data_IF_730228425390
#
_entry.id   IF_730228425390
#
_cell.length_a   1.000
_cell.length_b   1.000
_cell.length_c   1.000
_cell.angle_alpha   90.00
_cell.angle_beta   90.00
_cell.angle_gamma   90.00
#
_symmetry.space_group_name_H-M   'P 1'
#
loop_
_entity.id
_entity.type
_entity.pdbx_description
1 polymer ?
#
# COMPACT_ATOMS: atom_id res chain seq x y z
N UNK A 1 44.26 18.87 -19.57
CA UNK A 1 44.04 17.98 -18.37
C UNK A 1 42.45 18.41 -19.12
N UNK A 2 41.71 16.94 -19.76
CA UNK A 2 40.62 16.96 -20.15
C UNK A 2 39.41 16.93 -18.78
N UNK A 3 38.66 18.42 -18.33
CA UNK A 3 37.71 18.39 -17.53
C UNK A 3 36.76 17.29 -18.38
N UNK A 4 36.64 16.49 -17.51
CA UNK A 4 35.06 15.54 -17.75
C UNK A 4 34.18 16.48 -16.88
N UNK A 5 33.28 16.66 -17.65
CA UNK A 5 31.90 17.39 -18.10
C UNK A 5 30.86 16.03 -17.75
N UNK A 6 31.03 15.12 -16.90
CA UNK A 6 29.99 13.84 -16.52
C UNK A 6 29.66 14.44 -15.02
N UNK A 7 28.47 14.28 -14.78
CA UNK A 7 27.84 14.41 -13.49
C UNK A 7 27.98 13.49 -12.68
N UNK A 8 28.68 12.93 -12.68
CA UNK A 8 29.52 11.47 -12.21
C UNK A 8 30.29 11.62 -10.95
N UNK A 9 29.33 11.47 -9.42
CA UNK A 9 30.14 11.29 -8.29
C UNK A 9 31.14 10.41 -8.37
N UNK A 10 32.34 10.27 -8.11
CA UNK A 10 33.32 10.09 -8.12
C UNK A 10 33.97 9.93 -6.38
N UNK A 11 33.59 8.71 -5.66
CA UNK A 11 33.68 8.82 -4.14
C UNK A 11 35.40 8.20 -4.03
N UNK A 12 35.92 6.96 -4.69
CA UNK A 12 36.95 6.66 -4.66
C UNK A 12 38.22 6.08 -5.65
N UNK A 13 39.14 5.60 -5.63
CA UNK A 13 39.78 4.76 -6.53
C UNK A 13 40.07 4.13 -5.76
N UNK A 14 40.22 2.34 -6.13
CA UNK A 14 41.15 1.50 -5.75
C UNK A 14 42.60 1.07 -6.48
N UNK A 15 43.40 1.21 -5.64
CA UNK A 15 44.86 0.79 -6.07
C UNK A 15 45.75 -0.40 -5.41
N UNK A 16 45.65 -1.41 -5.31
CA UNK A 16 46.35 -2.55 -4.43
C UNK A 16 47.70 -2.43 -4.39
N UNK A 17 48.56 -1.62 -5.01
CA UNK A 17 49.82 -1.65 -4.34
C UNK A 17 50.31 -0.05 -3.85
N UNK A 18 49.75 0.49 -4.50
CA UNK A 18 49.51 2.16 -3.19
C UNK A 18 49.35 1.94 -1.36
N UNK A 19 49.91 2.96 -0.88
CA UNK A 19 49.65 2.82 0.51
C UNK A 19 49.00 4.32 0.76
N UNK A 20 48.27 4.51 1.57
CA UNK A 20 47.27 3.98 1.39
C UNK A 20 46.18 3.31 -0.09
N UNK A 21 45.87 2.09 -0.14
CA UNK A 21 45.59 1.30 -1.40
C UNK A 21 43.87 2.00 -1.92
N UNK A 22 43.48 3.13 -0.90
CA UNK A 22 42.07 3.81 -1.32
C UNK A 22 42.32 4.65 -1.32
N UNK A 23 41.88 5.99 -2.22
CA UNK A 23 41.86 7.46 -2.21
C UNK A 23 40.80 8.11 -2.51
N UNK A 24 40.11 8.51 -1.56
CA UNK A 24 38.90 9.10 -1.41
C UNK A 24 38.88 10.45 -1.80
N UNK A 25 37.68 10.83 -2.50
CA UNK A 25 37.40 12.11 -2.93
C UNK A 25 36.27 12.64 -2.29
N UNK A 26 35.83 14.10 -1.90
CA UNK A 26 34.57 14.60 -1.46
C UNK A 26 33.35 14.73 -2.51
N UNK A 27 32.56 14.24 -2.06
CA UNK A 27 31.56 14.81 -3.26
C UNK A 27 30.43 15.51 -1.93
N UNK A 28 29.67 16.61 -3.10
CA UNK A 28 28.32 17.27 -1.97
C UNK A 28 27.37 16.22 -2.18
N UNK A 29 26.58 16.49 -0.88
CA UNK A 29 25.58 15.43 -0.59
C UNK A 29 25.97 14.16 -0.07
N UNK A 30 27.07 13.75 0.24
CA UNK A 30 27.77 12.27 0.11
C UNK A 30 28.64 12.54 1.83
N UNK A 31 28.45 11.70 2.41
CA UNK A 31 28.92 11.46 4.15
C UNK A 31 29.46 10.42 4.53
N UNK A 32 30.66 10.18 4.48
CA UNK A 32 31.53 8.74 4.46
C UNK A 32 32.04 9.25 6.18
N UNK A 33 31.36 7.34 6.86
CA UNK A 33 31.82 7.62 8.10
C UNK A 33 32.99 7.42 8.35
N UNK A 34 33.66 8.24 9.80
CA UNK A 34 35.23 7.72 9.50
C UNK A 34 35.92 6.84 10.07
N UNK A 35 34.88 5.63 9.97
CA UNK A 35 35.45 4.49 10.59
C UNK A 35 35.27 3.08 9.32
N UNK A 36 36.25 2.71 8.66
CA UNK A 36 35.58 1.61 7.89
C UNK A 36 34.87 1.93 6.98
N UNK A 37 34.40 2.89 6.16
CA UNK A 37 34.19 3.50 4.69
C UNK A 37 33.89 2.29 3.87
N UNK A 38 35.09 1.93 3.27
CA UNK A 38 35.32 1.41 2.38
C UNK A 38 35.51 -0.32 3.03
N UNK A 39 35.34 -1.22 1.77
CA UNK A 39 35.44 -2.63 2.40
C UNK A 39 35.55 -3.56 1.10
N UNK A 40 36.94 -3.63 0.93
CA UNK A 40 37.98 -4.17 -0.25
C UNK A 40 38.53 -4.89 0.28
N UNK A 41 37.79 -6.37 -0.34
CA UNK A 41 38.33 -7.05 -0.43
C UNK A 41 39.28 -8.14 -1.96
N UNK A 42 40.24 -8.85 -2.13
CA UNK A 42 40.63 -9.29 -3.56
C UNK A 42 39.42 -8.90 -4.79
N UNK A 43 38.28 -9.08 -4.33
CA UNK A 43 37.59 -9.49 -5.40
C UNK A 43 36.16 -8.33 -5.20
N UNK A 44 36.26 -7.91 -4.22
CA UNK A 44 35.00 -7.02 -4.03
C UNK A 44 35.22 -5.77 -3.47
N UNK A 45 34.63 -4.55 -3.50
CA UNK A 45 34.86 -3.35 -2.89
C UNK A 45 33.34 -2.89 -2.67
N UNK A 46 33.06 -2.48 -1.53
CA UNK A 46 32.02 -1.65 -0.82
C UNK A 46 32.24 -0.52 -0.22
N UNK A 47 30.80 0.07 -0.79
CA UNK A 47 30.85 1.84 0.02
C UNK A 47 29.78 1.88 0.72
N UNK A 48 30.21 2.53 2.28
CA UNK A 48 28.96 2.83 3.08
C UNK A 48 28.97 4.15 3.31
N UNK A 49 27.98 4.70 2.73
CA UNK A 49 27.27 6.35 2.52
C UNK A 49 26.30 6.09 3.64
N UNK A 50 26.48 7.24 4.79
CA UNK A 50 25.82 7.53 5.93
C UNK A 50 24.95 8.75 5.93
N UNK A 51 23.97 9.47 6.66
CA UNK A 51 23.28 10.53 6.08
C UNK A 51 22.65 10.56 5.01
N UNK A 52 21.82 9.94 4.40
CA UNK A 52 21.47 10.01 2.80
C UNK A 52 20.29 10.99 3.23
N UNK A 53 20.32 12.15 2.28
CA UNK A 53 19.70 13.05 1.47
C UNK A 53 19.35 12.95 0.32
N UNK A 54 18.21 13.74 -0.33
CA UNK A 54 17.71 13.93 -1.46
C UNK A 54 19.15 14.10 -2.62
N UNK A 55 20.25 14.99 -1.83
CA UNK A 55 21.02 15.52 -2.91
C UNK A 55 22.01 14.16 -2.69
N UNK A 56 22.16 13.69 -2.01
CA UNK A 56 23.19 12.32 -2.27
C UNK A 56 22.17 11.57 -3.38
N UNK A 57 21.24 11.35 -4.06
CA UNK A 57 21.00 10.93 -5.35
C UNK A 57 21.93 11.17 -6.61
N UNK A 58 22.25 10.32 -7.61
CA UNK A 58 23.27 10.78 -8.31
C UNK A 58 23.61 9.28 -9.16
N UNK A 59 24.77 9.98 -9.70
CA UNK A 59 25.30 8.25 -10.64
C UNK A 59 26.98 8.41 -9.90
N UNK A 60 27.28 7.36 -9.93
CA UNK A 60 28.40 6.38 -8.66
C UNK A 60 29.30 5.69 -10.02
N UNK A 61 30.10 6.47 -10.18
CA UNK A 61 31.53 5.48 -10.65
C UNK A 61 31.94 4.71 -9.52
N UNK A 62 32.30 3.41 -9.64
CA UNK A 62 33.47 3.04 -9.07
C UNK A 62 34.75 2.65 -10.16
N UNK A 63 35.89 3.37 -9.86
CA UNK A 63 37.24 2.92 -10.55
C UNK A 63 38.35 1.82 -10.00
N UNK A 64 38.77 1.07 -10.69
CA UNK A 64 39.87 0.53 -10.08
C UNK A 64 40.97 0.64 -11.37
N UNK A 65 42.06 0.91 -10.68
CA UNK A 65 43.27 1.36 -11.25
C UNK A 65 43.91 0.36 -11.07
N UNK A 66 44.58 -0.56 -12.18
CA UNK A 66 45.80 -1.84 -12.07
C UNK A 66 47.29 -1.01 -12.07
N UNK A 67 48.40 -1.69 -11.28
CA UNK A 67 49.55 -0.79 -11.47
C UNK A 67 49.97 -1.13 -12.41
N UNK A 68 51.91 -0.77 -12.18
CA UNK A 68 52.64 -1.18 -13.25
C UNK A 68 52.62 -2.52 -14.07
N UNK A 69 53.56 -3.07 -14.65
CA UNK A 69 53.67 -2.19 -16.15
C UNK A 69 52.77 -1.96 -16.91
N UNK A 70 51.46 -2.79 -16.88
CA UNK A 70 50.25 -2.68 -17.82
C UNK A 70 49.08 -1.88 -17.59
N UNK A 71 49.05 -0.45 -16.53
CA UNK A 71 48.17 0.00 -16.17
C UNK A 71 46.86 0.37 -16.74
N UNK A 72 46.00 -0.41 -16.15
CA UNK A 72 44.72 -0.50 -16.63
C UNK A 72 43.68 -0.24 -15.88
N UNK A 73 42.83 0.33 -16.72
CA UNK A 73 41.84 1.28 -15.64
C UNK A 73 40.65 0.49 -15.84
N UNK A 74 39.46 0.16 -15.32
CA UNK A 74 38.28 -0.80 -15.05
C UNK A 74 37.64 0.59 -14.15
N UNK A 75 36.04 0.65 -15.25
CA UNK A 75 35.35 1.64 -14.34
C UNK A 75 33.71 1.35 -14.59
N UNK A 76 33.21 0.96 -13.79
CA UNK A 76 31.72 0.86 -13.65
C UNK A 76 30.56 2.13 -12.95
N UNK A 77 29.20 2.48 -13.89
CA UNK A 77 29.06 3.61 -13.03
C UNK A 77 27.43 2.88 -12.63
N UNK A 78 26.83 3.11 -12.04
CA UNK A 78 25.34 2.88 -11.17
C UNK A 78 24.49 4.14 -10.88
N UNK A 79 23.31 4.24 -11.01
CA UNK A 79 22.88 5.03 -10.25
C UNK A 79 21.90 5.08 -8.98
N UNK A 80 21.54 5.95 -8.16
CA UNK A 80 21.40 5.37 -6.92
C UNK A 80 20.33 6.73 -6.99
N UNK A 81 18.84 6.83 -5.90
CA UNK A 81 18.24 7.33 -6.03
C UNK A 81 17.91 7.30 -4.77
N UNK A 82 17.98 8.27 -3.47
CA UNK A 82 17.22 8.43 -2.04
C UNK A 82 15.71 8.65 -2.68
N UNK A 83 14.89 8.01 -1.63
CA UNK A 83 12.87 8.03 -2.02
C UNK A 83 12.65 8.26 -0.08
N UNK A 84 11.89 9.21 -0.28
CA UNK A 84 10.86 9.10 0.92
C UNK A 84 9.56 8.15 0.73
N UNK A 85 9.49 7.63 1.17
CA UNK A 85 8.46 6.34 1.21
C UNK A 85 7.13 6.68 1.66
N UNK A 86 6.09 5.92 1.22
CA UNK A 86 4.72 6.33 1.82
C UNK A 86 5.01 5.47 3.37
N UNK A 87 4.89 6.37 4.52
CA UNK A 87 4.80 5.29 5.66
C UNK A 87 3.35 4.34 6.24
N UNK A 88 2.43 5.45 5.59
CA UNK A 88 1.02 4.94 5.94
C UNK A 88 -0.12 4.23 4.65
N UNK A 89 -0.95 3.49 4.79
CA UNK A 89 -1.71 3.10 3.77
C UNK A 89 -3.01 4.26 3.35
N UNK A 90 -3.14 4.20 2.30
CA UNK A 90 -3.85 5.94 1.74
C UNK A 90 -5.39 5.56 2.27
N UNK A 91 -5.45 7.11 2.47
CA UNK A 91 -6.82 7.18 3.38
C UNK A 91 -8.05 7.51 2.55
N UNK A 92 -9.21 6.39 2.12
CA UNK A 92 -10.58 6.47 1.61
C UNK A 92 -11.45 7.06 2.85
N UNK A 93 -12.14 7.96 1.81
CA UNK A 93 -13.19 9.12 2.21
C UNK A 93 -14.12 9.14 1.81
N UNK A 94 -15.11 9.59 2.18
CA UNK A 94 -16.76 10.42 1.39
C UNK A 94 -17.57 9.23 1.30
N UNK A 95 -17.22 8.04 1.39
CA UNK A 95 -18.10 7.12 1.01
C UNK A 95 -19.06 6.71 2.95
N UNK A 96 -19.99 6.40 2.00
CA UNK A 96 -21.19 5.75 3.18
C UNK A 96 -21.28 4.78 3.43
N UNK A 97 -21.76 3.97 4.66
CA UNK A 97 -21.91 2.40 4.94
C UNK A 97 -22.57 1.57 4.06
N UNK A 98 -23.70 2.27 3.74
CA UNK A 98 -24.89 1.94 2.89
C UNK A 98 -25.22 2.57 1.58
N UNK A 99 -25.89 2.25 0.69
CA UNK A 99 -26.38 2.81 -0.39
C UNK A 99 -27.44 1.57 -1.12
N UNK A 100 -28.41 2.47 -1.76
CA UNK A 100 -29.40 1.78 -2.48
C UNK A 100 -28.78 1.78 -4.05
N UNK A 101 -29.62 0.54 -4.96
CA UNK A 101 -29.00 0.95 -6.19
C UNK A 101 -29.71 2.24 -7.08
N UNK A 102 -28.74 2.91 -8.01
CA UNK A 102 -29.22 4.42 -8.31
C UNK A 102 -28.30 5.27 -7.61
N UNK A 103 -28.24 5.23 -6.23
CA UNK A 103 -27.68 6.32 -5.68
C UNK A 103 -26.35 6.30 -6.04
N UNK A 104 -25.83 8.01 -6.23
CA UNK A 104 -24.43 8.06 -6.27
C UNK A 104 -23.60 8.31 -5.48
N UNK A 105 -22.45 7.49 -5.89
CA UNK A 105 -21.40 7.63 -4.45
C UNK A 105 -20.33 8.20 -5.13
N UNK A 106 -19.49 9.32 -3.89
CA UNK A 106 -18.46 9.70 -4.29
C UNK A 106 -17.56 9.64 -3.03
N UNK A 107 -16.05 9.12 -3.51
CA UNK A 107 -15.22 8.45 -2.57
C UNK A 107 -13.82 9.15 -2.95
N UNK A 108 -12.78 10.00 -2.10
CA UNK A 108 -11.63 10.27 -2.02
C UNK A 108 -10.93 9.62 -1.78
N UNK A 109 -9.43 9.34 -2.28
CA UNK A 109 -8.29 8.14 -2.18
C UNK A 109 -7.39 9.44 -1.77
N UNK A 110 -6.84 9.57 -0.67
CA UNK A 110 -5.50 10.66 -0.79
C UNK A 110 -4.19 9.24 -0.04
N UNK A 111 -3.24 9.76 -0.74
CA UNK A 111 -1.98 9.04 -0.68
C UNK A 111 -1.55 9.93 0.68
N UNK A 112 -0.45 9.12 1.57
CA UNK A 112 0.91 9.26 2.36
C UNK A 112 1.38 10.40 1.13
N UNK A 113 2.65 11.20 2.22
CA UNK A 113 3.57 12.06 1.36
C UNK A 113 4.50 11.42 1.20
N UNK A 114 4.95 11.45 -0.03
CA UNK A 114 5.93 10.72 -0.87
C UNK A 114 6.90 11.19 -1.79
N UNK A 115 8.25 11.30 -2.03
CA UNK A 115 8.97 11.66 -3.37
C UNK A 115 9.95 10.53 -3.86
N UNK A 116 9.50 10.23 -5.09
CA UNK A 116 8.41 10.52 -5.56
C UNK A 116 7.16 10.23 -5.46
N UNK A 117 6.23 11.50 -6.08
CA UNK A 117 4.88 10.78 -5.87
C UNK A 117 4.56 9.51 -6.11
N UNK A 118 3.74 8.88 -5.02
CA UNK A 118 2.61 7.98 -5.36
C UNK A 118 1.36 8.03 -6.46
N UNK A 119 1.04 6.81 -7.72
CA UNK A 119 0.42 7.11 -8.13
C UNK A 119 -0.77 6.08 -7.72
N UNK A 120 -2.13 6.57 -7.72
CA UNK A 120 -3.23 6.19 -6.96
C UNK A 120 -3.71 5.95 -8.38
N UNK A 121 -4.91 4.63 -7.64
CA UNK A 121 -5.31 3.61 -8.68
C UNK A 121 -6.75 2.77 -8.02
N UNK A 122 -7.73 3.24 -8.38
CA UNK A 122 -9.15 2.69 -7.90
C UNK A 122 -9.50 1.49 -8.79
N UNK A 123 -10.27 0.32 -7.65
CA UNK A 123 -10.32 -0.66 -7.96
C UNK A 123 -11.64 -0.91 -7.73
N UNK A 124 -13.06 -1.50 -8.50
CA UNK A 124 -14.20 -1.77 -7.82
C UNK A 124 -14.16 -3.20 -8.06
N UNK A 125 -14.31 -4.70 -6.95
CA UNK A 125 -14.68 -5.47 -6.83
C UNK A 125 -13.47 -6.01 -7.56
N UNK A 126 -11.68 -5.72 -7.37
CA UNK A 126 -11.24 -6.20 -7.80
C UNK A 126 -10.77 -5.71 -9.40
N UNK A 127 -11.62 -5.43 -9.99
CA UNK A 127 -11.34 -4.73 -11.75
C UNK A 127 -11.00 -3.50 -11.34
N UNK A 128 -10.30 -3.02 -12.16
CA UNK A 128 -10.00 -1.24 -12.17
C UNK A 128 -11.13 -0.59 -12.97
N UNK A 129 -11.22 0.72 -11.65
CA UNK A 129 -12.07 1.45 -12.12
C UNK A 129 -12.44 1.82 -13.17
N UNK A 130 -13.07 2.29 -14.06
CA UNK A 130 -12.85 2.85 -15.36
C UNK A 130 -12.66 4.64 -15.83
N UNK A 131 -11.98 4.90 -16.21
CA UNK A 131 -11.38 6.39 -16.24
C UNK A 131 -12.62 7.32 -16.12
N UNK A 132 -13.83 7.12 -17.14
CA UNK A 132 -14.80 7.71 -17.18
C UNK A 132 -15.46 8.64 -14.77
N UNK A 133 -15.15 7.51 -14.15
CA UNK A 133 -15.41 7.20 -12.94
C UNK A 133 -14.40 8.21 -12.02
N UNK A 134 -13.44 8.79 -12.60
CA UNK A 134 -12.38 9.21 -12.10
C UNK A 134 -12.19 10.76 -12.11
N UNK A 135 -12.05 11.31 -11.96
CA UNK A 135 -11.81 12.89 -11.87
C UNK A 135 -9.90 12.79 -12.17
N UNK A 136 -9.48 14.53 -12.47
CA UNK A 136 -8.18 14.74 -12.47
C UNK A 136 -7.92 14.53 -11.33
N UNK A 137 -6.81 13.83 -10.82
CA UNK A 137 -5.48 13.72 -10.21
C UNK A 137 -5.25 14.90 -9.64
N UNK A 138 -5.41 15.18 -8.08
CA UNK A 138 -4.70 15.75 -7.50
C UNK A 138 -3.57 16.25 -6.79
N UNK A 139 -2.58 16.85 -6.51
CA UNK A 139 -0.93 16.79 -5.64
C UNK A 139 -1.26 18.09 -5.21
N UNK A 140 -0.86 17.59 -3.89
CA UNK A 140 -0.04 18.89 -3.25
C UNK A 140 1.23 18.57 -2.35
N UNK A 141 1.92 19.83 -2.70
CA UNK A 141 3.82 19.76 -2.25
C UNK A 141 3.92 20.33 -1.12
N UNK A 142 4.94 19.54 -0.35
CA UNK A 142 5.78 20.20 0.79
C UNK A 142 7.07 19.98 1.37
N UNK A 143 7.90 20.68 1.57
CA UNK A 143 9.05 21.00 1.53
C UNK A 143 9.54 20.06 3.07
N UNK A 144 10.41 19.03 3.51
CA UNK A 144 10.67 18.47 4.67
C UNK A 144 12.29 17.91 4.22
N UNK A 145 13.09 18.13 4.85
CA UNK A 145 14.15 17.11 5.41
C UNK A 145 14.76 17.32 3.74
N UNK A 146 14.65 18.51 3.22
CA UNK A 146 15.59 18.52 1.49
C UNK A 146 14.80 18.52 0.73
N UNK A 147 13.47 17.37 1.10
CA UNK A 147 12.68 16.50 0.33
C UNK A 147 11.54 17.36 -0.77
N UNK A 148 11.50 17.28 -1.38
CA UNK A 148 10.06 17.87 -2.18
C UNK A 148 8.92 16.64 -1.73
N UNK A 149 8.44 16.73 -0.88
CA UNK A 149 7.22 15.52 -0.48
C UNK A 149 6.17 15.77 -1.45
N UNK A 150 5.45 14.93 -1.93
CA UNK A 150 4.27 14.80 -2.47
C UNK A 150 2.93 14.02 -1.86
N UNK A 151 1.43 14.41 -1.94
CA UNK A 151 0.87 13.38 -1.68
C UNK A 151 -0.08 13.81 -2.44
N UNK A 152 -1.39 12.73 -3.34
CA UNK A 152 -1.76 13.10 -4.38
C UNK A 152 -3.56 12.69 -4.03
N UNK A 153 -4.39 12.94 -4.41
CA UNK A 153 -5.78 12.75 -4.00
C UNK A 153 -6.51 12.09 -5.46
N UNK A 154 -7.19 11.51 -5.50
CA UNK A 154 -7.88 10.60 -6.84
C UNK A 154 -9.41 10.24 -6.30
N UNK A 155 -10.20 11.36 -6.69
CA UNK A 155 -11.93 11.09 -6.38
C UNK A 155 -12.64 10.60 -7.43
N UNK A 156 -13.15 9.00 -6.82
CA UNK A 156 -14.10 8.16 -7.49
C UNK A 156 -15.53 8.67 -7.31
N UNK A 157 -16.52 8.93 -9.01
CA UNK A 157 -18.02 8.99 -8.59
C UNK A 157 -18.65 7.84 -9.87
N UNK A 158 -19.43 7.87 -9.44
CA UNK A 158 -20.38 6.86 -10.25
C UNK A 158 -21.99 6.72 -9.87
N UNK A 159 -23.14 6.38 -10.37
CA UNK A 159 -24.23 5.72 -10.10
C UNK A 159 -23.99 4.39 -9.54
N UNK A 160 -24.17 3.50 -8.52
CA UNK A 160 -24.43 2.30 -8.06
C UNK A 160 -25.01 2.00 -9.02
N UNK A 161 -24.75 0.51 -9.26
CA UNK A 161 -25.45 -0.24 -10.45
C UNK A 161 -25.32 -1.48 -10.17
N UNK A 162 -26.23 -2.24 -9.50
CA UNK A 162 -26.12 -3.83 -9.22
C UNK A 162 -25.35 -4.99 -10.68
N UNK A 163 -25.86 -4.57 -11.33
CA UNK A 163 -25.42 -5.06 -12.98
C UNK A 163 -24.02 -5.11 -13.53
N UNK A 164 -24.13 -3.31 -13.31
CA UNK A 164 -22.43 -3.07 -13.39
C UNK A 164 -21.58 -3.47 -12.76
N UNK A 165 -21.54 -3.06 -11.66
CA UNK A 165 -20.35 -3.46 -10.62
C UNK A 165 -20.10 -4.77 -9.90
N UNK A 166 -20.77 -5.96 -10.54
CA UNK A 166 -20.72 -6.99 -9.99
C UNK A 166 -20.93 -7.29 -8.78
N UNK A 167 -21.98 -7.01 -8.01
CA UNK A 167 -22.18 -6.60 -6.79
C UNK A 167 -22.63 -7.55 -6.36
N UNK A 168 -22.07 -8.88 -5.70
CA UNK A 168 -21.85 -10.07 -5.19
C UNK A 168 -22.48 -9.40 -3.53
N UNK A 169 -23.70 -10.50 -3.14
CA UNK A 169 -24.09 -10.37 -1.95
C UNK A 169 -24.71 -9.01 -1.40
N UNK A 170 -24.88 -8.45 -2.03
CA UNK A 170 -25.66 -6.86 -2.05
C UNK A 170 -24.16 -6.18 -0.87
N UNK A 171 -23.05 -6.38 -1.74
CA UNK A 171 -21.75 -5.45 -1.12
C UNK A 171 -20.85 -5.30 -2.05
N UNK A 172 -20.14 -4.27 -2.12
CA UNK A 172 -19.04 -4.10 -3.58
C UNK A 172 -17.63 -3.48 -2.19
N UNK A 173 -16.80 -4.01 -2.85
CA UNK A 173 -15.36 -3.63 -2.22
C UNK A 173 -14.53 -2.65 -3.34
N UNK A 174 -14.71 -1.76 -2.36
CA UNK A 174 -13.51 -0.50 -2.89
C UNK A 174 -12.04 -0.22 -2.53
N UNK A 175 -11.22 -0.50 -3.53
CA UNK A 175 -9.91 -0.69 -3.02
C UNK A 175 -8.74 0.37 -3.84
N UNK A 176 -8.32 1.41 -3.47
CA UNK A 176 -7.27 2.26 -3.39
C UNK A 176 -6.08 1.55 -3.46
N UNK A 177 -5.46 2.02 -4.23
CA UNK A 177 -3.55 1.55 -4.43
C UNK A 177 -2.59 2.54 -4.63
N UNK A 178 -1.60 3.04 -3.96
CA UNK A 178 -0.86 4.10 -3.67
C UNK A 178 0.47 3.48 -4.33
N UNK A 179 1.35 3.85 -5.62
CA UNK A 179 2.02 2.91 -6.20
C UNK A 179 3.31 3.77 -6.00
N UNK A 180 4.46 3.61 -6.01
CA UNK A 180 5.19 4.77 -6.10
C UNK A 180 6.14 3.93 -7.56
N UNK A 181 5.98 4.56 -8.67
CA UNK A 181 6.29 3.31 -10.05
C UNK A 181 7.93 3.29 -9.82
N UNK A 182 8.86 3.39 -9.65
CA UNK A 182 10.43 3.55 -9.45
C UNK A 182 10.38 2.56 -8.09
N UNK A 183 9.78 2.36 -7.16
CA UNK A 183 10.11 1.22 -6.33
C UNK A 183 8.48 0.57 -6.33
N UNK A 184 8.54 -0.58 -6.40
CA UNK A 184 7.05 -1.84 -6.45
C UNK A 184 7.15 -2.22 -5.62
N UNK A 185 8.15 -2.21 -4.42
CA UNK A 185 7.78 -2.44 -3.27
C UNK A 185 7.37 -1.57 -1.99
N UNK A 186 7.57 -0.29 -2.36
CA UNK A 186 6.63 0.95 -1.76
C UNK A 186 5.13 0.91 -2.10
N UNK A 187 4.67 -0.16 -2.44
CA UNK A 187 2.93 -0.48 -3.13
C UNK A 187 2.25 -0.25 -1.26
N UNK A 188 1.24 0.52 -1.51
CA UNK A 188 0.52 0.66 -0.07
C UNK A 188 -1.21 0.53 -0.26
N UNK A 189 -2.01 -0.27 0.07
CA UNK A 189 -3.41 -0.55 -0.22
C UNK A 189 -4.11 -0.16 0.80
N UNK A 190 -5.36 0.42 0.65
CA UNK A 190 -6.96 0.34 1.56
C UNK A 190 -8.29 -0.31 0.62
N UNK A 191 -8.58 -0.77 1.81
CA UNK A 191 -10.12 -1.17 1.01
C UNK A 191 -11.17 -0.74 1.80
N UNK A 192 -12.46 -0.70 1.08
CA UNK A 192 -13.74 -0.48 2.01
C UNK A 192 -14.59 -1.71 1.83
N UNK A 193 -15.51 -2.03 2.29
CA UNK A 193 -16.65 -2.86 1.89
C UNK A 193 -18.21 -1.72 1.96
N UNK A 194 -18.71 -1.67 1.00
CA UNK A 194 -19.91 -0.86 0.85
C UNK A 194 -21.02 -1.55 0.86
N UNK A 195 -22.37 -1.68 1.68
CA UNK A 195 -22.92 -2.63 1.80
C UNK A 195 -24.41 -1.93 0.44
N UNK A 196 -25.46 -2.76 -0.20
CA UNK A 196 -25.64 -2.40 -1.03
C UNK A 196 -27.10 -2.60 -1.00
N UNK A 197 -28.04 -1.89 -0.24
CA UNK A 197 -29.66 -2.27 0.01
C UNK A 197 -30.78 -2.44 -1.09
N UNK A 198 -31.24 -3.18 -1.36
CA UNK A 198 -32.24 -3.46 -2.58
C UNK A 198 -33.69 -3.20 -1.68
N UNK A 199 -34.41 -2.92 -2.61
CA UNK A 199 -35.72 -2.81 -2.25
C UNK A 199 -36.53 -4.30 -2.24
N UNK A 200 -36.13 -5.52 -3.06
CA UNK A 200 -36.60 -6.74 -2.77
C UNK A 200 -36.12 -7.52 -1.53
N UNK A 201 -35.11 -6.82 -0.63
CA UNK A 201 -34.67 -7.68 0.44
C UNK A 201 -36.11 -6.95 1.39
N UNK A 202 -36.62 -5.92 1.28
CA UNK A 202 -37.50 -5.28 2.16
C UNK A 202 -39.15 -5.86 1.51
N UNK A 203 -39.10 -6.46 0.46
CA UNK A 203 -40.37 -6.84 -0.11
C UNK A 203 -40.52 -8.56 0.69
N UNK A 204 -39.44 -9.37 0.45
CA UNK A 204 -39.60 -10.59 0.98
C UNK A 204 -40.04 -10.67 2.32
N UNK A 205 -39.49 -9.53 3.43
CA UNK A 205 -39.89 -9.38 4.82
C UNK A 205 -41.11 -8.90 5.06
N UNK A 206 -42.32 -8.30 3.97
CA UNK A 206 -43.56 -7.72 3.83
C UNK A 206 -44.48 -9.10 3.37
N UNK A 207 -44.14 -9.98 3.12
CA UNK A 207 -44.65 -11.26 2.41
C UNK A 207 -44.51 -11.98 3.64
N UNK A 208 -44.16 -11.98 4.90
CA UNK A 208 -43.77 -13.01 6.28
C UNK A 208 -45.06 -12.49 6.86
N UNK A 209 -45.32 -10.99 7.23
CA UNK A 209 -46.10 -10.29 8.09
C UNK A 209 -47.12 -10.30 7.25
N UNK A 210 -47.85 -10.52 6.28
CA UNK A 210 -49.00 -10.99 5.54
C UNK A 210 -49.64 -11.87 5.73
N UNK A 211 -48.55 -12.98 5.66
CA UNK A 211 -49.68 -14.29 6.60
C UNK A 211 -49.80 -14.54 7.87
N UNK A 212 -49.13 -13.68 8.63
CA UNK A 212 -49.46 -13.68 10.32
C UNK A 212 -51.12 -12.70 10.42
N UNK A 213 -51.59 -11.79 9.54
CA UNK A 213 -52.48 -11.36 10.06
C UNK A 213 -54.13 -11.57 9.12
N UNK A 214 -54.17 -12.92 8.58
CA UNK A 214 -54.96 -13.47 8.12
C UNK A 214 -55.52 -14.82 8.84
N UNK A 215 -56.07 -14.88 9.83
CA UNK A 215 -56.22 -15.58 10.75
C UNK A 215 -56.95 -15.44 12.44
N UNK A 216 -58.29 -14.59 12.10
CA UNK A 216 -58.72 -14.90 13.43
C UNK A 216 -59.63 -16.13 13.66
N UNK A 217 -59.03 -16.39 14.99
CA UNK A 217 -59.72 -16.64 16.68
C UNK A 217 -59.28 -17.68 17.42
N UNK A 218 -58.31 -17.33 18.40
CA UNK A 218 -58.30 -18.43 20.06
C UNK A 218 -58.68 -19.40 19.59
N UNK A 219 -57.92 -19.86 20.05
CA UNK A 219 -57.91 -21.42 21.53
C UNK A 219 -57.22 -21.31 22.54
N UNK A 220 -58.07 -20.82 23.52
CA UNK A 220 -57.77 -21.15 25.24
C UNK A 220 -57.67 -22.88 25.20
N UNK A 221 -56.33 -22.63 25.43
CA UNK A 221 -55.82 -23.89 26.17
C UNK A 221 -55.63 -23.91 27.82
N UNK A 222 -56.47 -24.39 28.71
CA UNK A 222 -56.26 -25.69 29.86
C UNK A 222 -56.99 -26.28 30.08
N UNK A 223 -57.34 -27.64 30.87
CA UNK A 223 -56.43 -28.55 31.17
C UNK A 223 -57.14 -30.03 31.31
N UNK A 224 -56.55 -31.21 31.25
CA UNK A 224 -56.66 -32.17 31.97
C UNK A 224 -56.18 -33.65 31.26
N UNK A 225 -55.16 -34.15 31.90
CA UNK A 225 -54.99 -34.87 33.22
C UNK A 225 -55.21 -36.30 32.90
N UNK A 226 -54.37 -37.16 32.53
CA UNK A 226 -54.39 -38.29 32.76
C UNK A 226 -52.97 -39.24 32.79
N UNK A 227 -51.51 -39.25 33.94
CA UNK A 227 -51.00 -40.22 34.90
C UNK A 227 -51.47 -41.64 34.33
N UNK A 228 -50.11 -41.90 34.11
CA UNK A 228 -49.23 -42.91 34.68
C UNK A 228 -47.85 -42.79 35.17
N UNK A 229 -47.76 -43.20 36.78
CA UNK A 229 -46.82 -43.37 37.35
C UNK A 229 -45.60 -44.56 36.97
N UNK A 230 -44.52 -44.41 36.89
CA UNK A 230 -43.13 -45.44 37.31
C UNK A 230 -42.11 -44.71 37.88
N UNK A 231 -41.77 -45.00 39.07
CA UNK A 231 -41.15 -44.04 40.32
C UNK A 231 -39.63 -44.97 40.13
N UNK A 232 -39.02 -44.68 40.24
CA UNK A 232 -37.13 -44.86 40.89
C UNK A 232 -36.58 -44.30 40.70
N UNK A 233 -35.80 -43.29 41.41
CA UNK A 233 -35.17 -43.17 42.49
C UNK A 233 -33.67 -44.09 42.14
N UNK A 234 -32.46 -43.52 41.64
CA UNK A 234 -31.36 -43.89 42.59
C UNK A 234 -30.52 -42.55 42.25
N UNK A 235 -30.32 -41.97 43.48
CA UNK A 235 -29.22 -40.87 43.41
C UNK A 235 -27.75 -41.41 43.42
N UNK A 236 -26.44 -41.30 42.75
CA UNK A 236 -25.29 -41.71 43.32
C UNK A 236 -25.01 -42.77 42.90
N UNK A 237 -23.66 -42.87 42.19
CA UNK A 237 -22.37 -43.50 42.05
C UNK A 237 -21.43 -43.54 41.42
N UNK A 238 -20.39 -42.71 41.01
CA UNK A 238 -19.06 -42.76 41.74
C UNK A 238 -18.07 -43.59 40.81
N UNK A 239 -17.10 -43.49 40.14
CA UNK A 239 -16.07 -44.34 39.52
C UNK A 239 -16.36 -44.76 38.48
N UNK A 240 -15.37 -43.82 37.70
CA UNK A 240 -14.06 -44.28 36.91
C UNK A 240 -13.59 -42.66 36.82
#
# INVERSE_FOLDING_TARGET
>A
MKKSTNNVKRINNYAPMMIPPIMTFPVVGVTLPKDQTFLCTKNTCSVILDQLEPRTSGSYRCEISGDAPEFKLISETGNMTIAALPRHDPIITGVNHSYEDGDFLLANCTSDMSSPPAMLSWYINDEKAPPEYLQPLRETTMESDGFQLRFRSLELRFHVDKARHAIVRNSMRLKCLARVEQIPAATRESSIVVYITSQDDLTNQKLINYWTNSGHRKFTATPHLYVSLALLVCLMLATR
#
